data_IF_774937318136
#
_entry.id   IF_774937318136
#
_cell.length_a   1.000
_cell.length_b   1.000
_cell.length_c   1.000
_cell.angle_alpha   90.00
_cell.angle_beta   90.00
_cell.angle_gamma   90.00
#
_symmetry.space_group_name_H-M   'P 1'
#
loop_
_entity.id
_entity.type
_entity.pdbx_description
1 polymer ?
#
# COMPACT_ATOMS: atom_id res chain seq x y z
N UNK A 1 26.64 -19.08 -29.49
CA UNK A 1 25.70 -18.61 -28.34
C UNK A 1 24.80 -17.75 -28.73
N UNK A 2 23.42 -18.23 -29.03
CA UNK A 2 22.18 -17.31 -29.29
C UNK A 2 21.48 -16.66 -28.55
N UNK A 3 21.71 -14.94 -29.47
CA UNK A 3 21.52 -14.10 -28.61
C UNK A 3 19.65 -14.19 -28.61
N UNK A 4 18.71 -15.08 -29.10
CA UNK A 4 17.52 -14.49 -29.61
C UNK A 4 16.75 -14.94 -28.04
N UNK A 5 17.63 -15.62 -27.24
CA UNK A 5 17.04 -15.84 -25.49
C UNK A 5 16.61 -14.53 -24.48
N UNK A 6 17.40 -13.44 -24.80
CA UNK A 6 17.33 -12.76 -24.17
C UNK A 6 15.97 -11.67 -24.31
N UNK A 7 15.24 -11.75 -25.18
CA UNK A 7 13.93 -11.23 -25.30
C UNK A 7 13.12 -11.60 -24.76
N UNK A 8 12.65 -12.35 -23.82
CA UNK A 8 11.85 -13.20 -23.58
C UNK A 8 11.64 -12.45 -21.69
N UNK A 9 12.64 -12.31 -21.24
CA UNK A 9 12.33 -11.56 -19.81
C UNK A 9 11.93 -10.63 -19.52
N UNK A 10 11.50 -9.65 -20.19
CA UNK A 10 11.26 -8.41 -20.11
C UNK A 10 9.57 -8.28 -19.85
N UNK A 11 8.49 -9.41 -19.70
CA UNK A 11 7.27 -8.74 -19.85
C UNK A 11 6.37 -9.44 -18.97
N UNK A 12 7.53 -9.41 -17.39
CA UNK A 12 6.62 -9.82 -16.17
C UNK A 12 6.41 -8.37 -15.34
N UNK A 13 6.92 -6.93 -15.55
CA UNK A 13 7.24 -5.95 -14.68
C UNK A 13 6.06 -4.65 -14.75
N UNK A 14 5.03 -5.56 -15.67
CA UNK A 14 4.19 -4.33 -15.95
C UNK A 14 2.72 -4.58 -15.29
N UNK A 15 2.97 -5.32 -14.33
CA UNK A 15 1.97 -5.93 -13.40
C UNK A 15 1.90 -5.19 -12.08
N UNK A 16 2.01 -4.46 -11.92
CA UNK A 16 2.04 -3.42 -10.29
C UNK A 16 0.68 -2.54 -10.37
N UNK A 17 -0.37 -3.32 -11.04
CA UNK A 17 -1.93 -2.62 -11.37
C UNK A 17 -2.79 -3.70 -11.23
N UNK A 18 -2.66 -4.96 -11.32
CA UNK A 18 -3.68 -6.04 -11.50
C UNK A 18 -2.82 -6.80 -10.17
N UNK A 19 -3.23 -6.21 -8.94
CA UNK A 19 -3.54 -7.50 -7.93
C UNK A 19 -4.43 -8.61 -8.24
N UNK A 20 -4.60 -9.16 -9.48
CA UNK A 20 -5.44 -9.92 -9.44
C UNK A 20 -5.02 -11.11 -8.15
N UNK A 21 -6.09 -11.47 -7.68
CA UNK A 21 -6.43 -12.69 -6.87
C UNK A 21 -5.54 -13.24 -7.26
N UNK A 22 -4.69 -13.52 -6.34
CA UNK A 22 -3.12 -14.30 -6.31
C UNK A 22 -3.50 -15.64 -7.01
N UNK A 23 -3.66 -16.47 -8.29
CA UNK A 23 -3.87 -17.60 -8.72
C UNK A 23 -2.87 -18.58 -7.47
N UNK A 24 -3.42 -19.24 -6.69
CA UNK A 24 -2.80 -20.15 -5.95
C UNK A 24 -1.85 -21.10 -6.35
N UNK A 25 -1.49 -21.09 -7.42
CA UNK A 25 -0.96 -21.75 -8.45
C UNK A 25 0.14 -21.39 -9.68
N UNK A 26 0.25 -20.23 -9.30
CA UNK A 26 1.27 -19.65 -10.51
C UNK A 26 2.44 -19.11 -10.21
N UNK A 27 3.93 -19.20 -10.09
CA UNK A 27 4.69 -19.24 -9.90
C UNK A 27 5.45 -18.59 -10.96
N UNK A 28 6.19 -17.47 -11.29
CA UNK A 28 6.78 -17.21 -12.15
C UNK A 28 7.71 -18.15 -12.99
N UNK A 29 7.45 -18.53 -14.21
CA UNK A 29 7.90 -19.06 -15.80
C UNK A 29 9.89 -19.07 -15.29
N UNK A 30 10.27 -17.73 -14.94
CA UNK A 30 11.78 -18.07 -14.99
C UNK A 30 12.25 -18.33 -13.52
N UNK A 31 13.60 -18.80 -13.64
CA UNK A 31 14.78 -19.13 -12.12
C UNK A 31 15.05 -17.95 -11.45
N UNK A 32 15.51 -16.85 -12.57
CA UNK A 32 15.41 -15.22 -11.35
C UNK A 32 14.80 -14.48 -12.11
N UNK A 33 14.38 -13.51 -12.12
CA UNK A 33 13.87 -12.21 -12.30
C UNK A 33 14.49 -11.19 -11.35
N UNK A 34 15.07 -10.19 -12.36
CA UNK A 34 15.21 -8.60 -11.95
C UNK A 34 14.55 -7.67 -12.33
N UNK A 35 13.82 -6.57 -11.69
CA UNK A 35 13.05 -5.68 -11.95
C UNK A 35 13.85 -4.60 -11.02
N UNK A 36 14.05 -3.28 -11.69
CA UNK A 36 14.06 -1.58 -11.08
C UNK A 36 13.19 -0.85 -11.29
N UNK A 37 12.91 -0.20 -10.45
CA UNK A 37 11.51 0.91 -10.92
C UNK A 37 12.16 2.21 -10.06
N UNK A 38 11.51 3.43 -10.63
CA UNK A 38 11.59 4.66 -10.01
C UNK A 38 10.28 5.51 -9.70
N UNK A 39 10.06 5.94 -9.02
CA UNK A 39 8.80 7.13 -8.96
C UNK A 39 9.36 8.48 -8.33
N UNK A 40 9.07 9.26 -8.92
CA UNK A 40 9.15 10.79 -8.40
C UNK A 40 7.81 11.70 -8.50
N UNK A 41 7.97 11.91 -7.46
CA UNK A 41 6.74 13.15 -7.45
C UNK A 41 7.01 14.40 -7.20
N UNK A 42 6.44 15.30 -7.97
CA UNK A 42 6.81 17.24 -7.73
C UNK A 42 5.69 17.61 -6.97
N UNK A 43 5.50 18.18 -5.93
CA UNK A 43 4.40 18.15 -4.91
C UNK A 43 4.02 19.95 -4.90
N UNK A 44 3.33 20.29 -5.47
CA UNK A 44 3.01 22.01 -4.74
C UNK A 44 1.92 21.99 -3.95
N UNK A 45 1.78 23.17 -3.18
CA UNK A 45 0.47 23.47 -2.24
C UNK A 45 0.55 24.53 -2.42
N UNK A 46 -1.39 25.19 -2.60
CA UNK A 46 -1.72 26.53 -2.56
C UNK A 46 -2.68 26.24 -1.42
N UNK A 47 -2.14 27.35 -0.12
CA UNK A 47 -3.60 27.60 1.27
C UNK A 47 -3.37 29.31 1.18
N UNK A 48 -4.71 29.35 1.50
CA UNK A 48 -5.34 30.39 1.65
C UNK A 48 -4.28 31.22 3.10
N UNK A 49 -3.79 32.54 2.75
CA UNK A 49 -2.75 33.01 3.69
C UNK A 49 -1.39 32.42 3.48
N UNK A 50 -1.07 32.30 2.27
CA UNK A 50 0.34 31.51 2.16
C UNK A 50 0.65 31.04 0.90
N UNK A 51 2.22 31.38 1.05
CA UNK A 51 2.71 31.06 -0.65
C UNK A 51 2.60 30.10 -0.58
N UNK A 52 2.69 29.75 -2.24
CA UNK A 52 3.12 28.47 -2.87
C UNK A 52 4.15 27.80 -2.32
N UNK A 53 4.22 26.58 -1.88
CA UNK A 53 5.31 25.72 -1.48
C UNK A 53 5.30 24.72 -2.11
N UNK A 54 6.48 23.97 -2.41
CA UNK A 54 6.96 22.79 -3.43
C UNK A 54 8.31 21.99 -2.95
N UNK A 55 7.99 20.53 -2.74
CA UNK A 55 9.33 20.13 -2.98
C UNK A 55 8.93 18.94 -4.25
N UNK A 56 10.08 17.99 -3.95
CA UNK A 56 10.49 16.85 -4.76
C UNK A 56 10.66 15.72 -3.42
N UNK A 57 10.19 14.51 -4.22
CA UNK A 57 10.12 13.19 -3.39
C UNK A 57 10.53 11.85 -4.27
N UNK A 58 11.13 11.33 -3.64
CA UNK A 58 11.43 9.83 -5.01
C UNK A 58 11.74 8.33 -4.17
N UNK A 59 11.38 7.99 -4.77
CA UNK A 59 11.61 5.83 -4.49
C UNK A 59 11.99 5.14 -5.46
N UNK A 60 13.22 4.73 -5.15
CA UNK A 60 14.20 3.66 -6.30
C UNK A 60 14.02 2.05 -5.72
N UNK A 61 13.24 1.47 -6.43
CA UNK A 61 13.46 -0.16 -6.00
C UNK A 61 13.98 -0.96 -6.75
N UNK A 62 15.35 -1.69 -6.33
CA UNK A 62 15.89 -3.14 -6.65
C UNK A 62 15.07 -3.98 -6.58
N UNK A 63 14.53 -4.99 -7.31
CA UNK A 63 13.96 -5.96 -6.59
C UNK A 63 14.58 -7.60 -7.56
N UNK A 64 14.30 -8.87 -6.97
CA UNK A 64 14.92 -9.73 -7.01
C UNK A 64 14.00 -10.88 -6.73
N UNK A 65 13.86 -11.67 -7.84
CA UNK A 65 12.33 -12.76 -7.48
C UNK A 65 13.71 -13.96 -8.08
N UNK A 66 13.64 -14.99 -6.79
CA UNK A 66 14.09 -16.69 -7.12
C UNK A 66 12.94 -17.08 -7.32
N UNK A 67 12.62 -17.88 -8.44
CA UNK A 67 11.84 -19.43 -8.03
C UNK A 67 12.92 -20.45 -7.99
N UNK A 68 12.86 -21.42 -6.85
CA UNK A 68 13.60 -22.23 -6.70
C UNK A 68 12.98 -23.48 -7.80
N UNK A 69 11.49 -23.95 -8.26
CA UNK A 69 11.56 -25.09 -8.89
C UNK A 69 12.04 -24.65 -10.48
N UNK A 70 11.93 -23.27 -10.88
CA UNK A 70 12.20 -22.95 -12.09
C UNK A 70 14.22 -22.98 -12.06
N UNK A 71 14.53 -23.02 -11.06
CA UNK A 71 16.41 -22.87 -11.02
C UNK A 71 16.31 -24.51 -11.03
N UNK A 72 15.62 -25.56 -10.99
CA UNK A 72 16.04 -27.18 -10.59
C UNK A 72 16.08 -27.46 -9.50
N UNK A 73 15.66 -26.49 -8.24
CA UNK A 73 15.77 -27.27 -6.96
C UNK A 73 14.78 -28.20 -6.72
N UNK A 74 14.03 -27.30 -5.50
CA UNK A 74 13.31 -28.02 -4.89
C UNK A 74 11.40 -27.14 -5.62
N UNK A 75 10.61 -27.67 -5.32
CA UNK A 75 9.16 -27.01 -6.01
C UNK A 75 8.27 -26.62 -5.15
N UNK A 76 7.80 -25.30 -5.05
CA UNK A 76 7.18 -24.08 -4.86
C UNK A 76 8.18 -23.31 -3.71
N UNK A 77 9.23 -23.26 -4.32
CA UNK A 77 10.28 -22.07 -3.03
C UNK A 77 9.77 -21.16 -3.69
N UNK A 78 9.80 -20.11 -3.09
CA UNK A 78 10.43 -18.53 -3.88
C UNK A 78 11.00 -17.35 -2.71
N UNK A 79 12.16 -16.72 -3.82
CA UNK A 79 12.82 -15.90 -2.45
C UNK A 79 13.01 -14.41 -3.26
N UNK A 80 12.08 -13.73 -1.90
CA UNK A 80 12.28 -12.47 -2.71
C UNK A 80 13.23 -11.32 -1.99
N UNK A 81 13.36 -10.12 -2.90
CA UNK A 81 14.51 -9.09 -2.04
C UNK A 81 13.68 -8.37 -2.76
N UNK A 82 13.59 -7.16 -1.84
CA UNK A 82 13.19 -5.34 -2.68
C UNK A 82 14.04 -4.53 -1.62
N UNK A 83 15.42 -3.99 -2.33
CA UNK A 83 16.25 -2.96 -1.90
C UNK A 83 15.60 -1.51 -2.56
N UNK A 84 15.15 -0.67 -1.28
CA UNK A 84 14.65 0.93 -1.66
C UNK A 84 15.13 1.57 -1.23
N UNK A 85 15.50 2.78 -1.82
CA UNK A 85 15.88 4.32 -1.68
C UNK A 85 14.78 4.84 -1.67
N UNK A 86 14.58 5.70 -0.87
CA UNK A 86 13.59 7.47 -0.84
C UNK A 86 14.25 8.69 -0.27
N UNK A 87 13.82 9.82 -1.08
CA UNK A 87 14.59 10.68 -0.81
C UNK A 87 13.93 11.99 -1.38
N UNK A 88 14.39 13.21 -0.78
CA UNK A 88 13.59 14.15 -0.82
C UNK A 88 12.71 14.87 0.25
N UNK A 89 12.16 15.56 -0.01
CA UNK A 89 10.95 16.49 1.21
C UNK A 89 10.10 14.94 1.69
N UNK A 90 9.33 15.87 2.49
CA UNK A 90 8.17 15.58 3.38
C UNK A 90 6.94 16.47 3.31
N UNK A 91 6.15 16.56 2.36
CA UNK A 91 5.15 17.13 2.38
C UNK A 91 3.98 17.50 3.49
N UNK A 92 3.74 15.90 3.56
CA UNK A 92 2.47 16.35 5.17
C UNK A 92 2.99 16.78 5.98
N UNK A 93 4.69 16.39 6.30
CA UNK A 93 4.57 16.91 7.52
C UNK A 93 5.83 18.57 7.53
N UNK A 94 6.15 18.62 6.03
CA UNK A 94 7.20 20.40 6.38
C UNK A 94 5.89 21.15 6.01
N UNK A 95 4.65 21.32 5.23
CA UNK A 95 4.12 22.08 5.21
C UNK A 95 2.85 22.24 4.64
N UNK A 96 2.03 20.88 4.50
CA UNK A 96 1.09 20.53 3.89
C UNK A 96 -0.31 20.16 5.48
N UNK A 97 0.67 19.75 6.40
CA UNK A 97 -0.13 19.24 7.75
C UNK A 97 -1.59 17.96 7.63
N UNK A 98 -1.26 17.04 6.29
CA UNK A 98 -2.25 16.38 6.57
C UNK A 98 -2.30 15.44 6.96
N UNK A 99 -3.35 14.22 7.60
CA UNK A 99 -3.24 13.51 8.23
C UNK A 99 -3.45 12.25 7.39
N UNK A 100 -3.51 11.84 6.32
CA UNK A 100 -4.21 10.79 5.38
C UNK A 100 -2.59 10.52 4.24
N UNK A 101 -1.56 11.74 4.35
CA UNK A 101 -0.45 11.51 3.44
C UNK A 101 -1.08 11.48 2.00
N UNK A 102 -0.55 12.87 1.70
CA UNK A 102 -0.93 13.30 0.04
C UNK A 102 0.16 12.50 -0.66
N UNK A 103 1.09 11.37 -0.61
CA UNK A 103 1.50 10.90 -1.08
C UNK A 103 2.22 9.60 -0.66
N UNK A 104 1.94 8.05 -1.22
CA UNK A 104 2.21 7.02 -0.63
C UNK A 104 3.91 6.88 -1.04
N UNK A 105 4.14 7.60 -1.09
CA UNK A 105 5.98 7.29 -1.63
C UNK A 105 6.78 8.49 -0.38
N UNK A 106 6.17 9.01 0.54
CA UNK A 106 6.63 9.74 1.43
C UNK A 106 7.30 9.23 2.64
N UNK A 107 8.58 8.79 2.67
CA UNK A 107 9.53 8.42 3.66
C UNK A 107 10.60 9.19 3.88
N UNK A 108 10.75 10.35 4.13
CA UNK A 108 12.27 11.14 4.24
C UNK A 108 13.21 10.49 2.80
N UNK A 109 14.85 10.67 3.74
CA UNK A 109 15.93 10.28 3.33
C UNK A 109 16.65 9.03 3.93
N UNK A 110 16.46 7.58 3.20
CA UNK A 110 16.98 6.38 3.78
C UNK A 110 17.16 5.58 2.56
N UNK A 111 18.22 4.89 2.73
CA UNK A 111 18.22 3.19 2.15
C UNK A 111 17.63 2.47 3.20
N UNK A 112 17.52 1.06 2.08
CA UNK A 112 16.94 0.17 3.87
C UNK A 112 16.48 -1.17 2.71
N UNK A 113 16.10 -2.63 3.23
CA UNK A 113 15.68 -3.42 2.86
C UNK A 113 14.02 -3.79 3.05
N UNK A 114 13.20 -3.22 1.61
CA UNK A 114 11.46 -2.93 1.98
C UNK A 114 11.21 -4.40 2.36
N UNK A 115 11.65 -5.26 1.48
CA UNK A 115 11.42 -6.40 2.21
C UNK A 115 12.57 -7.64 1.34
N UNK A 116 12.26 -8.98 2.16
CA UNK A 116 13.49 -10.25 2.32
C UNK A 116 12.74 -11.11 2.80
N UNK A 117 11.95 -11.76 1.87
CA UNK A 117 10.94 -13.01 2.40
C UNK A 117 11.39 -14.13 1.58
N UNK A 118 11.06 -15.70 2.32
CA UNK A 118 10.85 -16.72 1.90
C UNK A 118 9.49 -17.46 1.45
N UNK A 119 9.24 -17.59 0.77
CA UNK A 119 7.51 -18.16 0.73
C UNK A 119 7.95 -19.67 -0.13
N UNK A 120 6.97 -20.45 1.25
CA UNK A 120 6.62 -22.19 0.19
C UNK A 120 5.25 -22.44 -0.17
N UNK A 121 5.48 -22.63 -1.13
CA UNK A 121 4.10 -23.25 -1.77
C UNK A 121 4.03 -24.74 -1.24
N UNK A 122 2.38 -25.14 -0.36
CA UNK A 122 2.57 -26.71 -0.36
C UNK A 122 0.88 -27.28 -1.02
N UNK A 123 0.71 -27.06 -2.21
CA UNK A 123 -1.22 -27.19 -2.25
C UNK A 123 -1.73 -26.24 -2.33
N UNK A 124 -2.89 -26.13 -1.76
CA UNK A 124 -3.63 -25.25 -1.32
C UNK A 124 -3.17 -24.12 -0.12
N UNK A 125 -1.68 -24.59 0.43
CA UNK A 125 -1.21 -23.81 1.41
C UNK A 125 0.10 -23.11 1.12
N UNK A 126 0.34 -21.79 1.43
CA UNK A 126 1.34 -21.16 1.30
C UNK A 126 1.95 -20.75 2.68
N UNK A 127 3.38 -20.88 2.80
CA UNK A 127 3.92 -19.74 4.42
C UNK A 127 4.98 -19.35 3.82
N UNK A 128 4.58 -17.82 4.30
CA UNK A 128 5.85 -17.11 4.17
C UNK A 128 6.47 -16.61 5.07
N UNK A 129 7.88 -16.28 5.32
CA UNK A 129 8.77 -15.95 6.37
C UNK A 129 10.16 -14.56 5.87
N UNK A 130 10.25 -13.95 7.05
CA UNK A 130 11.19 -12.81 6.46
C UNK A 130 10.31 -11.69 6.97
N UNK A 131 11.60 -10.71 6.04
CA UNK A 131 10.76 -9.24 6.63
C UNK A 131 10.01 -8.45 5.44
N UNK A 132 8.95 -8.20 5.73
CA UNK A 132 7.57 -8.20 4.96
C UNK A 132 6.95 -6.99 4.99
N UNK A 133 6.52 -6.01 3.63
CA UNK A 133 5.24 -5.45 3.84
C UNK A 133 4.16 -5.89 4.29
N UNK A 134 3.48 -5.78 4.85
CA UNK A 134 2.12 -6.39 4.94
C UNK A 134 1.13 -5.88 4.60
N UNK A 135 0.90 -4.60 4.06
CA UNK A 135 -0.07 -4.26 3.28
C UNK A 135 -0.10 -4.82 1.62
N UNK A 136 1.20 -5.56 1.90
CA UNK A 136 1.46 -6.31 0.42
C UNK A 136 0.45 -8.00 0.60
N UNK A 137 0.37 -8.49 1.42
CA UNK A 137 -0.82 -9.39 1.43
C UNK A 137 -1.91 -9.04 1.89
N UNK A 138 -2.18 -8.34 3.13
CA UNK A 138 -3.18 -7.78 3.61
C UNK A 138 -4.06 -6.20 3.56
N UNK A 139 -4.87 -6.56 3.58
CA UNK A 139 -6.02 -4.82 3.31
C UNK A 139 -5.97 -4.27 1.52
N UNK A 140 -5.11 -5.31 1.01
CA UNK A 140 -4.62 -4.86 -0.91
C UNK A 140 -6.25 -4.26 -1.52
N UNK A 141 -5.66 -2.93 -1.82
CA UNK A 141 -6.99 -2.26 -2.38
C UNK A 141 -6.17 -1.87 -3.92
N UNK A 142 -7.31 -2.86 -4.77
CA UNK A 142 -6.58 -3.05 -5.97
C UNK A 142 -6.70 -1.75 -6.96
N UNK A 143 -8.11 -0.95 -6.82
CA UNK A 143 -8.31 -0.06 -7.63
C UNK A 143 -8.31 1.71 -6.89
N UNK A 144 -7.45 1.07 -5.53
CA UNK A 144 -6.98 2.00 -4.94
C UNK A 144 -5.51 2.31 -4.89
N UNK A 145 -4.89 1.77 -5.67
CA UNK A 145 -3.23 1.71 -5.82
C UNK A 145 -3.10 2.40 -7.36
N UNK A 146 -4.65 2.93 -8.19
CA UNK A 146 -4.55 4.24 -8.75
C UNK A 146 -4.29 5.66 -8.33
N UNK A 147 -4.64 6.03 -7.09
CA UNK A 147 -4.37 6.90 -6.16
C UNK A 147 -3.11 7.53 -5.54
N UNK A 148 -2.65 8.67 -5.67
CA UNK A 148 -1.17 8.72 -4.90
C UNK A 148 -1.21 9.15 -3.52
N UNK A 149 -2.63 9.47 -2.94
CA UNK A 149 -2.92 9.52 -1.39
C UNK A 149 -2.59 8.34 -0.69
N UNK A 150 -2.02 8.07 0.29
CA UNK A 150 -1.44 6.71 1.07
C UNK A 150 -2.65 5.85 1.57
N UNK A 151 -3.77 6.80 2.34
CA UNK A 151 -5.19 5.83 2.58
C UNK A 151 -5.52 5.69 1.64
N UNK A 152 -5.66 5.43 0.42
CA UNK A 152 -6.40 4.96 -0.44
C UNK A 152 -5.44 3.05 -1.05
N UNK A 153 -4.32 3.15 -0.46
CA UNK A 153 -4.03 2.14 -0.27
C UNK A 153 -3.83 1.59 0.87
N UNK A 154 -3.95 1.66 2.34
CA UNK A 154 -3.53 1.06 3.62
C UNK A 154 -4.59 2.30 4.15
N UNK A 155 -5.63 1.78 5.14
CA UNK A 155 -6.60 2.73 5.70
C UNK A 155 -5.57 2.97 7.03
N UNK A 156 -5.79 4.75 7.49
CA UNK A 156 -4.96 5.55 8.16
C UNK A 156 -5.59 4.45 9.91
N UNK A 157 -6.65 4.42 9.78
CA UNK A 157 -6.94 3.37 11.27
C UNK A 157 -5.25 2.71 11.57
N UNK A 158 -4.83 2.08 10.07
CA UNK A 158 -3.74 0.87 10.67
C UNK A 158 -2.12 1.86 10.69
N UNK A 159 -1.93 2.98 9.66
CA UNK A 159 -0.68 3.55 9.33
C UNK A 159 -0.59 4.50 11.27
N UNK A 160 -1.74 4.68 11.45
CA UNK A 160 -1.49 6.25 12.37
C UNK A 160 -1.71 6.03 13.98
N UNK A 161 -2.84 4.36 13.96
CA UNK A 161 -2.86 3.88 15.54
C UNK A 161 -2.37 2.89 16.00
N UNK A 162 -1.59 1.92 15.08
CA UNK A 162 -0.12 1.28 15.39
C UNK A 162 1.13 1.06 14.82
N UNK A 163 2.29 0.80 14.62
CA UNK A 163 3.49 0.63 14.73
C UNK A 163 3.28 -0.79 13.58
N UNK A 164 2.68 -0.70 12.62
CA UNK A 164 2.84 -2.02 11.81
C UNK A 164 3.91 -1.81 10.86
N UNK A 165 3.89 -3.43 10.21
CA UNK A 165 5.04 -3.66 9.18
C UNK A 165 4.93 -3.18 7.90
N UNK A 166 4.97 -1.97 7.30
CA UNK A 166 4.49 -1.33 6.01
C UNK A 166 5.16 -0.62 5.91
N UNK A 167 5.28 0.08 4.20
CA UNK A 167 6.57 1.00 3.84
C UNK A 167 6.37 1.83 4.69
N UNK A 168 7.28 2.57 5.26
CA UNK A 168 8.65 2.58 4.94
C UNK A 168 9.49 1.79 5.74
N UNK A 169 8.21 1.23 7.05
CA UNK A 169 8.97 0.55 8.07
C UNK A 169 8.27 -1.14 8.14
N UNK A 170 9.41 -1.82 7.82
CA UNK A 170 8.83 -3.51 7.37
C UNK A 170 9.96 -3.98 8.77
N UNK A 171 9.45 -5.24 8.99
CA UNK A 171 10.10 -5.98 10.28
C UNK A 171 9.69 -7.31 10.05
N UNK A 172 10.44 -8.59 10.70
CA UNK A 172 10.18 -9.77 10.83
C UNK A 172 8.54 -9.97 10.76
N UNK A 173 7.72 -11.12 10.08
CA UNK A 173 7.20 -11.41 10.13
C UNK A 173 6.52 -12.99 9.22
N UNK A 174 5.66 -13.65 9.79
CA UNK A 174 5.06 -14.70 8.86
C UNK A 174 3.61 -14.88 8.92
N UNK A 175 3.41 -14.97 7.38
CA UNK A 175 2.41 -15.65 6.92
C UNK A 175 2.00 -16.64 6.05
N UNK A 176 0.33 -16.90 6.81
CA UNK A 176 0.05 -18.19 6.25
C UNK A 176 -0.73 -17.68 5.50
N UNK A 177 -1.41 -18.36 4.41
CA UNK A 177 -2.63 -17.83 3.01
C UNK A 177 -2.68 -19.80 3.00
N UNK A 178 -4.42 -19.65 2.79
CA UNK A 178 -4.89 -20.98 2.37
C UNK A 178 -5.47 -20.74 1.55
N UNK A 179 -5.86 -21.33 0.32
CA UNK A 179 -6.96 -21.20 -1.01
C UNK A 179 -8.12 -22.42 -0.96
N UNK A 180 -8.91 -21.85 -0.16
CA UNK A 180 -10.14 -23.11 -0.92
C UNK A 180 -10.70 -23.68 -1.94
N UNK A 181 -10.44 -22.67 -2.81
CA UNK A 181 -10.77 -22.39 -3.93
C UNK A 181 -10.43 -21.05 -4.91
N UNK A 182 -10.90 -21.29 -6.09
CA UNK A 182 -9.94 -19.82 -6.54
C UNK A 182 -10.89 -18.47 -6.05
N UNK A 183 -12.33 -18.80 -5.63
CA UNK A 183 -13.38 -17.77 -5.13
C UNK A 183 -12.48 -17.51 -3.23
N UNK A 184 -12.00 -18.49 -2.76
CA UNK A 184 -11.77 -18.17 -1.39
C UNK A 184 -10.91 -18.67 -1.02
N UNK A 185 -10.25 -17.80 -0.22
CA UNK A 185 -8.60 -17.35 0.15
C UNK A 185 -8.95 -16.87 1.99
N UNK A 186 -8.16 -17.93 2.90
CA UNK A 186 -7.88 -17.31 4.22
C UNK A 186 -6.14 -16.86 4.14
N UNK A 187 -6.22 -15.54 5.19
CA UNK A 187 -5.07 -15.18 5.43
C UNK A 187 -4.68 -14.87 7.07
N UNK A 188 -3.90 -15.41 7.28
CA UNK A 188 -3.16 -14.95 9.51
C UNK A 188 -1.85 -15.18 9.04
N UNK A 189 -1.52 -13.77 9.46
CA UNK A 189 -0.09 -13.13 9.89
C UNK A 189 0.14 -12.89 10.77
N UNK A 190 1.54 -13.15 11.21
CA UNK A 190 1.66 -12.79 12.64
C UNK A 190 3.17 -11.72 12.76
N UNK A 191 3.25 -10.83 13.29
CA UNK A 191 4.75 -9.49 13.04
C UNK A 191 4.99 -8.98 13.90
N UNK A 192 6.41 -8.62 13.90
CA UNK A 192 7.02 -8.05 14.72
C UNK A 192 6.47 -6.92 15.12
N UNK A 193 6.09 -6.77 16.64
CA UNK A 193 5.18 -5.27 16.75
C UNK A 193 5.32 -3.64 16.96
N UNK A 194 7.03 -3.85 16.67
CA UNK A 194 7.59 -2.89 16.78
C UNK A 194 8.69 -2.92 15.64
N UNK A 195 8.36 -2.71 14.30
CA UNK A 195 9.72 -3.23 13.27
C UNK A 195 10.52 -2.11 13.16
N UNK A 196 10.73 -1.21 14.48
CA UNK A 196 11.95 0.33 14.64
C UNK A 196 12.01 1.26 14.10
N UNK A 197 12.30 2.08 15.01
CA UNK A 197 12.19 3.89 14.72
C UNK A 197 13.27 3.44 13.51
N UNK A 198 12.92 4.44 12.69
CA UNK A 198 13.86 4.98 11.44
C UNK A 198 15.48 5.44 12.12
N UNK A 199 15.29 6.20 13.22
CA UNK A 199 16.36 6.94 13.68
C UNK A 199 17.19 5.58 14.29
N UNK A 200 17.01 4.37 14.84
CA UNK A 200 17.42 3.11 15.68
C UNK A 200 17.83 2.12 14.64
N UNK A 201 16.72 1.80 13.55
CA UNK A 201 16.97 0.64 12.42
C UNK A 201 16.84 1.07 10.79
N UNK A 202 17.65 1.80 10.65
CA UNK A 202 17.65 2.41 9.39
C UNK A 202 17.59 1.94 7.95
N UNK A 203 18.04 0.20 8.40
CA UNK A 203 18.27 -0.31 7.22
C UNK A 203 16.95 -1.58 7.15
N UNK A 204 16.08 -1.66 7.94
CA UNK A 204 14.99 -2.15 8.59
C UNK A 204 15.71 -3.73 8.98
N UNK A 205 16.95 -4.04 9.40
CA UNK A 205 17.66 -4.97 10.20
C UNK A 205 17.70 -4.43 11.31
N UNK A 206 16.57 -5.16 12.05
CA UNK A 206 16.67 -5.15 13.95
C UNK A 206 16.40 -6.52 14.12
N UNK A 207 16.96 -6.46 15.46
CA UNK A 207 16.49 -7.80 16.09
C UNK A 207 15.58 -8.25 16.44
N UNK A 208 14.60 -9.10 16.00
CA UNK A 208 13.07 -9.64 16.01
C UNK A 208 12.67 -9.23 17.81
N UNK A 209 11.45 -9.34 18.43
CA UNK A 209 11.25 -9.42 19.54
C UNK A 209 11.91 -9.25 20.57
N UNK A 210 12.77 -7.68 20.65
CA UNK A 210 13.18 -7.25 21.88
C UNK A 210 12.52 -6.35 22.67
N UNK A 211 12.82 -6.74 24.16
CA UNK A 211 12.09 -5.87 24.80
C UNK A 211 10.26 -6.05 25.24
N UNK A 212 9.68 -4.69 25.29
CA UNK A 212 8.53 -4.66 25.13
C UNK A 212 7.43 -4.37 23.72
N UNK A 213 8.43 -4.81 22.71
CA UNK A 213 7.87 -4.70 21.18
C UNK A 213 6.58 -4.84 20.85
N UNK A 214 6.17 -6.80 21.48
CA UNK A 214 5.28 -7.07 21.16
C UNK A 214 5.11 -7.61 20.09
N UNK A 215 3.91 -7.98 19.91
CA UNK A 215 3.47 -8.75 18.46
C UNK A 215 2.44 -8.21 17.81
N UNK A 216 2.31 -8.19 16.57
CA UNK A 216 1.30 -7.99 15.65
C UNK A 216 0.62 -9.13 15.11
N UNK A 217 -0.97 -9.30 14.89
CA UNK A 217 -1.43 -10.36 14.60
C UNK A 217 -2.37 -9.78 13.59
N UNK A 218 -3.03 -10.29 12.58
CA UNK A 218 -3.69 -10.29 11.13
C UNK A 218 -4.59 -11.18 11.39
N UNK A 219 -6.11 -11.02 10.79
CA UNK A 219 -6.58 -12.33 10.15
C UNK A 219 -7.44 -11.82 8.79
N UNK A 220 -7.21 -11.88 7.40
CA UNK A 220 -8.37 -11.64 6.68
C UNK A 220 -8.96 -12.85 5.69
N UNK A 221 -10.01 -12.92 5.84
CA UNK A 221 -10.95 -13.50 4.19
C UNK A 221 -11.22 -13.04 3.67
N UNK A 222 -10.69 -13.43 1.96
CA UNK A 222 -11.21 -12.78 0.40
C UNK A 222 -12.02 -13.03 -0.57
N UNK A 223 -12.88 -12.97 -0.73
CA UNK A 223 -13.78 -13.13 -1.70
C UNK A 223 -13.72 -12.75 -2.75
N UNK A 224 -12.76 -13.93 -4.20
CA UNK A 224 -12.60 -13.54 -5.04
C UNK A 224 -13.39 -13.31 -6.42
N UNK A 225 -14.77 -13.19 -6.42
CA UNK A 225 -15.47 -12.85 -7.05
C UNK A 225 -16.51 -11.81 -7.25
N UNK A 226 -17.06 -11.26 -8.51
CA UNK A 226 -17.85 -9.70 -8.46
C UNK A 226 -19.22 -10.15 -8.13
N UNK A 227 -19.47 -9.58 -7.20
CA UNK A 227 -21.03 -9.80 -7.02
C UNK A 227 -22.13 -8.58 -7.25
N UNK A 228 -21.59 -7.79 -8.38
CA UNK A 228 -22.33 -7.23 -9.64
C UNK A 228 -21.99 -7.57 -10.85
N UNK A 229 -22.94 -7.54 -11.46
CA UNK A 229 -23.03 -7.78 -12.87
C UNK A 229 -22.31 -8.79 -13.53
N UNK A 230 -21.58 -10.00 -12.99
CA UNK A 230 -21.30 -11.09 -13.11
C UNK A 230 -19.61 -10.38 -13.52
N UNK A 231 -19.44 -9.25 -13.76
CA UNK A 231 -17.93 -8.93 -13.38
C UNK A 231 -16.97 -9.05 -12.43
N UNK A 232 -15.88 -8.88 -12.36
CA UNK A 232 -14.62 -9.09 -12.06
C UNK A 232 -14.62 -9.07 -9.96
N UNK A 233 -14.43 -9.02 -9.47
CA UNK A 233 -14.40 -8.20 -7.48
C UNK A 233 -13.70 -9.03 -6.82
N UNK A 234 -13.42 -8.36 -6.03
CA UNK A 234 -12.60 -9.16 -4.64
C UNK A 234 -12.80 -7.96 -3.54
N UNK A 235 -13.55 -8.94 -2.10
CA UNK A 235 -14.00 -8.05 -1.10
C UNK A 235 -13.64 -9.11 -0.01
N UNK A 236 -12.52 -8.23 0.70
CA UNK A 236 -11.73 -8.93 1.95
C UNK A 236 -12.08 -8.10 2.80
N UNK A 237 -12.55 -9.16 3.92
CA UNK A 237 -12.90 -8.87 5.64
C UNK A 237 -11.48 -8.92 6.95
N UNK A 238 -11.05 -8.35 7.41
CA UNK A 238 -10.39 -8.53 8.06
C UNK A 238 -10.26 -7.83 9.24
N UNK A 239 -9.50 -8.15 10.62
CA UNK A 239 -9.00 -7.71 11.47
C UNK A 239 -7.54 -8.15 11.88
N UNK A 240 -7.14 -6.81 13.11
CA UNK A 240 -6.03 -6.90 13.39
C UNK A 240 -6.06 -6.60 15.03
N UNK A 241 -4.74 -7.30 15.42
CA UNK A 241 -4.60 -7.00 16.70
C UNK A 241 -3.43 -6.80 17.50
N UNK A 242 -2.59 -6.06 18.20
CA UNK A 242 -1.36 -5.24 18.41
C UNK A 242 -1.40 -5.88 20.01
N UNK A 243 -0.28 -6.57 20.66
CA UNK A 243 -0.18 -6.30 22.02
C UNK A 243 0.30 -5.24 22.80
N UNK A 244 1.06 -4.22 22.46
CA UNK A 244 1.73 -3.50 22.98
C UNK A 244 1.74 -2.26 21.80
N UNK A 245 1.05 -0.98 22.58
CA UNK A 245 0.99 0.22 21.65
C UNK A 245 2.01 1.29 22.51
N UNK A 246 2.92 1.70 21.66
CA UNK A 246 3.68 2.30 22.17
C UNK A 246 3.18 4.10 21.99
N UNK A 247 2.45 4.23 20.97
CA UNK A 247 1.79 5.65 20.91
C UNK A 247 0.33 5.45 21.71
N UNK A 248 0.27 4.62 22.82
CA UNK A 248 -0.76 4.58 23.86
C UNK A 248 0.31 5.21 25.00
N UNK A 249 0.90 5.01 25.08
CA UNK A 249 1.93 5.36 26.47
C UNK A 249 1.79 6.64 26.77
N UNK A 250 0.56 6.74 27.47
CA UNK A 250 -0.21 7.46 28.45
C UNK A 250 0.81 8.00 29.80
N UNK A 251 2.00 8.03 29.38
CA UNK A 251 2.98 8.48 30.66
C UNK A 251 2.96 8.32 32.04
N UNK A 252 1.63 7.99 32.55
CA UNK A 252 1.26 8.18 33.99
C UNK A 252 1.55 6.43 34.72
N UNK A 253 1.65 5.20 33.73
CA UNK A 253 2.15 4.12 34.69
C UNK A 253 2.68 3.00 33.80
N UNK A 254 3.26 3.36 32.96
CA UNK A 254 4.07 2.66 31.63
C UNK A 254 3.29 1.57 31.16
N UNK A 255 1.87 1.19 31.50
CA UNK A 255 1.37 0.63 30.80
C UNK A 255 1.22 0.27 29.12
N UNK A 256 1.69 -0.23 28.64
CA UNK A 256 1.19 -0.29 27.43
C UNK A 256 -0.16 -1.00 26.56
N UNK A 257 -1.05 -0.45 26.31
CA UNK A 257 -2.54 -1.14 26.26
C UNK A 257 -2.30 -1.62 24.99
N UNK A 258 -3.10 -3.14 24.40
CA UNK A 258 -3.25 -4.01 23.47
C UNK A 258 -4.44 -2.71 22.83
N UNK A 259 -4.24 -2.83 21.15
CA UNK A 259 -5.01 -2.15 19.84
C UNK A 259 -5.53 -3.27 19.35
N UNK A 260 -6.32 -2.66 19.02
CA UNK A 260 -7.25 -3.71 17.80
C UNK A 260 -8.19 -3.39 17.06
N UNK A 261 -8.56 -3.86 15.54
CA UNK A 261 -9.59 -3.26 14.58
C UNK A 261 -9.91 -3.82 13.49
N UNK A 262 -11.03 -3.64 12.28
CA UNK A 262 -11.61 -4.60 11.63
C UNK A 262 -11.79 -3.65 10.62
N UNK A 263 -11.53 -4.22 8.97
CA UNK A 263 -11.86 -3.48 8.27
C UNK A 263 -12.08 -4.47 7.12
N UNK A 264 -12.65 -3.77 5.93
CA UNK A 264 -13.39 -3.80 4.52
C UNK A 264 -12.94 -3.34 3.64
N UNK A 265 -12.34 -4.32 2.98
CA UNK A 265 -12.07 -3.81 1.49
C UNK A 265 -12.79 -4.39 0.26
N UNK A 266 -13.82 -3.98 -0.44
CA UNK A 266 -14.25 -3.91 -1.50
C UNK A 266 -13.80 -3.52 -2.92
N UNK A 267 -13.63 -4.35 -3.77
CA UNK A 267 -13.27 -4.00 -5.32
C UNK A 267 -13.85 -4.76 -6.22
N UNK A 268 -14.78 -4.03 -7.02
CA UNK A 268 -15.71 -4.17 -8.00
C UNK A 268 -15.51 -3.36 -9.24
N UNK A 269 -14.91 -4.04 -10.75
CA UNK A 269 -15.63 -3.81 -12.30
C UNK A 269 -17.06 -3.48 -12.01
N UNK A 270 -17.67 -2.90 -12.26
CA UNK A 270 -18.56 -2.02 -12.80
C UNK A 270 -19.36 -2.80 -14.08
N UNK A 271 -18.35 -2.70 -15.04
CA UNK A 271 -18.19 -2.76 -16.57
C UNK A 271 -17.18 -3.07 -17.65
N UNK A 272 -16.95 -3.71 -17.56
CA UNK A 272 -15.92 -4.31 -18.64
C UNK A 272 -15.78 -3.50 -19.99
N UNK A 273 -16.86 -3.06 -20.53
CA UNK A 273 -17.56 -2.37 -21.91
C UNK A 273 -18.08 -1.13 -21.91
N UNK A 274 -17.92 -0.31 -20.96
CA UNK A 274 -18.74 1.18 -20.95
C UNK A 274 -17.95 1.72 -21.84
N UNK A 275 -19.07 2.60 -22.62
CA UNK A 275 -18.99 3.34 -23.70
C UNK A 275 -17.65 2.91 -25.17
N UNK A 276 -18.18 1.51 -25.17
CA UNK A 276 -17.24 0.59 -26.21
C UNK A 276 -16.03 0.08 -25.59
N UNK A 277 -15.22 0.32 -25.41
CA UNK A 277 -13.40 -0.59 -24.79
C UNK A 277 -13.76 -0.24 -23.52
N UNK A 278 -14.20 0.98 -22.67
CA UNK A 278 -13.82 1.82 -21.00
C UNK A 278 -14.29 0.12 -20.32
N UNK A 279 -13.49 0.14 -19.29
CA UNK A 279 -13.53 -0.03 -17.96
C UNK A 279 -14.15 0.43 -16.88
N UNK A 280 -14.98 0.35 -16.16
CA UNK A 280 -14.98 1.17 -15.13
C UNK A 280 -14.99 0.36 -13.68
N UNK A 281 -14.16 0.66 -12.92
CA UNK A 281 -14.04 -0.49 -11.43
C UNK A 281 -14.25 0.63 -10.42
N UNK A 282 -14.26 0.01 -9.15
CA UNK A 282 -14.76 1.11 -8.08
C UNK A 282 -14.51 0.45 -7.00
N UNK A 283 -13.94 1.00 -5.78
CA UNK A 283 -13.58 0.33 -4.61
C UNK A 283 -14.27 0.90 -3.57
N UNK A 284 -14.41 0.59 -2.09
CA UNK A 284 -14.91 1.27 -0.54
C UNK A 284 -13.96 0.30 0.30
N UNK A 285 -13.14 0.99 0.78
CA UNK A 285 -13.00 0.80 2.05
C UNK A 285 -13.61 1.25 3.33
N UNK A 286 -13.77 0.63 4.57
CA UNK A 286 -14.16 0.64 5.71
C UNK A 286 -13.24 0.27 6.75
N UNK A 287 -12.98 0.91 7.68
CA UNK A 287 -12.00 0.51 9.04
C UNK A 287 -12.28 1.02 10.54
N UNK A 288 -12.18 0.19 11.74
CA UNK A 288 -12.88 0.63 12.83
C UNK A 288 -11.79 0.46 13.49
N UNK A 289 -12.08 0.89 14.61
CA UNK A 289 -10.45 0.42 15.80
C UNK A 289 -11.01 1.36 17.11
N UNK A 290 -11.94 0.43 17.95
CA UNK A 290 -13.48 1.39 18.91
C UNK A 290 -11.81 1.46 20.33
N UNK A 291 -11.00 1.39 20.32
CA UNK A 291 -9.57 1.67 21.47
C UNK A 291 -9.39 2.99 21.72
N UNK A 292 -9.99 3.29 22.80
CA UNK A 292 -9.37 4.74 23.63
C UNK A 292 -8.16 5.06 23.08
N UNK A 293 -8.03 6.15 23.07
CA UNK A 293 -6.71 6.58 23.11
C UNK A 293 -6.17 6.96 21.77
N UNK A 294 -7.09 6.13 20.36
CA UNK A 294 -6.93 5.93 19.13
C UNK A 294 -7.23 7.56 18.57
N UNK A 295 -5.96 8.29 17.98
CA UNK A 295 -6.55 8.95 17.00
C UNK A 295 -6.99 8.93 16.15
N UNK A 296 -6.97 8.05 15.13
CA UNK A 296 -8.21 7.64 14.00
C UNK A 296 -8.62 6.50 14.37
N UNK A 297 -10.24 6.90 15.45
CA UNK A 297 -11.29 5.72 15.45
C UNK A 297 -12.02 4.93 13.92
N UNK A 298 -12.32 5.72 12.65
CA UNK A 298 -13.05 5.22 11.99
C UNK A 298 -12.36 5.92 10.97
N UNK A 299 -12.17 5.24 9.63
CA UNK A 299 -11.82 5.54 8.42
C UNK A 299 -12.59 5.04 7.43
N UNK A 300 -13.15 5.87 5.90
CA UNK A 300 -13.86 5.46 4.74
C UNK A 300 -13.22 5.87 3.58
N UNK A 301 -13.10 5.03 2.46
CA UNK A 301 -12.41 5.37 1.53
C UNK A 301 -13.14 4.77 0.39
N UNK A 302 -13.62 5.75 -0.87
CA UNK A 302 -14.50 5.60 -2.00
C UNK A 302 -13.93 6.19 -3.08
N UNK A 303 -14.27 5.62 -4.13
CA UNK A 303 -13.36 5.81 -5.13
C UNK A 303 -13.97 4.88 -6.96
N UNK A 304 -13.55 5.55 -7.64
CA UNK A 304 -13.96 5.08 -9.49
C UNK A 304 -12.98 5.49 -9.90
N UNK A 305 -12.76 4.64 -11.09
CA UNK A 305 -11.42 4.21 -11.73
C UNK A 305 -12.25 4.15 -13.21
N UNK A 306 -12.06 5.15 -14.16
CA UNK A 306 -12.29 4.85 -15.83
C UNK A 306 -10.75 4.18 -16.86
N UNK A 307 -11.24 3.27 -16.71
CA UNK A 307 -9.93 2.89 -17.76
C UNK A 307 -10.46 3.05 -18.63
N UNK A 308 -9.09 3.55 -20.28
CA UNK A 308 -9.55 3.57 -21.67
C UNK A 308 -9.59 4.77 -22.30
N UNK A 309 -9.44 5.72 -21.12
CA UNK A 309 -10.43 7.20 -21.77
C UNK A 309 -9.38 7.82 -22.83
N UNK A 310 -8.36 7.65 -22.85
CA UNK A 310 -7.68 7.97 -24.41
C UNK A 310 -6.79 7.01 -24.83
N UNK A 311 -6.66 5.65 -24.53
CA UNK A 311 -5.69 4.67 -25.22
C UNK A 311 -7.01 3.56 -25.10
N UNK A 312 -6.95 2.90 -26.16
CA UNK A 312 -7.94 1.51 -26.41
C UNK A 312 -7.52 0.22 -25.94
N UNK A 313 -6.19 0.30 -25.48
CA UNK A 313 -5.82 -0.96 -24.42
C UNK A 313 -5.67 -0.88 -23.39
N UNK A 314 -7.10 0.17 -23.05
CA UNK A 314 -7.45 -0.01 -21.44
C UNK A 314 -6.01 0.50 -20.12
N UNK A 315 -5.22 0.95 -20.59
CA UNK A 315 -3.75 1.20 -20.10
C UNK A 315 -3.86 2.66 -19.49
N UNK A 316 -4.37 3.66 -19.70
CA UNK A 316 -4.86 4.94 -19.09
C UNK A 316 -5.95 5.13 -18.17
N UNK A 317 -5.73 5.33 -16.94
CA UNK A 317 -6.72 5.89 -15.65
C UNK A 317 -6.88 6.86 -15.16
N UNK A 318 -8.40 7.36 -15.53
CA UNK A 318 -8.81 8.14 -14.48
C UNK A 318 -9.10 7.93 -13.00
N UNK A 319 -8.82 8.68 -12.40
CA UNK A 319 -9.23 8.08 -11.18
C UNK A 319 -10.24 9.36 -10.30
N UNK A 320 -11.75 9.16 -9.56
CA UNK A 320 -11.50 10.31 -8.74
C UNK A 320 -12.07 9.50 -7.05
N UNK A 321 -11.59 9.95 -6.09
CA UNK A 321 -11.68 9.33 -4.69
C UNK A 321 -11.75 10.12 -4.02
N UNK A 322 -12.85 9.69 -2.57
CA UNK A 322 -13.17 10.61 -1.54
C UNK A 322 -12.49 9.60 -0.51
N UNK A 323 -11.64 10.07 0.63
CA UNK A 323 -11.06 9.57 2.11
C UNK A 323 -11.55 10.35 2.92
N UNK A 324 -12.60 9.89 4.36
CA UNK A 324 -12.57 10.26 5.35
C UNK A 324 -12.11 9.64 6.26
N UNK A 325 -11.16 10.41 7.50
CA UNK A 325 -10.83 10.00 8.75
C UNK A 325 -11.36 10.35 9.81
N UNK A 326 -12.17 10.24 11.00
CA UNK A 326 -12.80 10.43 11.84
C UNK A 326 -11.60 10.46 13.45
N UNK A 327 -11.52 11.86 13.40
CA UNK A 327 -10.04 12.11 14.90
C UNK A 327 -10.57 12.90 15.90
N UNK A 328 -9.87 11.87 16.97
CA UNK A 328 -9.73 12.14 18.18
C UNK A 328 -8.54 12.95 18.68
N UNK A 329 -8.51 13.80 19.58
CA UNK A 329 -7.07 14.61 20.22
C UNK A 329 -6.55 15.50 19.32
N UNK A 330 -7.14 15.34 17.94
CA UNK A 330 -6.54 16.49 16.98
C UNK A 330 -7.52 18.12 16.95
N UNK A 331 -7.00 19.06 16.20
CA UNK A 331 -7.59 20.30 16.07
C UNK A 331 -8.81 20.34 15.60
N UNK A 332 -9.27 19.59 14.36
CA UNK A 332 -10.44 18.89 13.85
C UNK A 332 -10.37 17.97 14.27
N UNK A 333 -11.91 17.27 14.26
CA UNK A 333 -12.22 15.90 14.87
C UNK A 333 -12.28 15.38 13.48
N UNK A 334 -12.25 15.67 12.29
CA UNK A 334 -12.21 14.87 10.84
C UNK A 334 -11.15 15.64 9.83
N UNK A 335 -10.41 15.01 9.15
CA UNK A 335 -10.25 15.09 7.73
C UNK A 335 -11.03 14.72 6.52
N UNK A 336 -10.98 15.39 5.38
CA UNK A 336 -11.69 14.36 4.37
C UNK A 336 -10.25 14.76 2.89
N UNK A 337 -10.13 14.05 2.47
CA UNK A 337 -9.47 14.23 1.07
C UNK A 337 -10.12 14.30 -0.19
N UNK A 338 -10.26 14.67 -1.41
CA UNK A 338 -10.85 14.46 -2.55
C UNK A 338 -9.74 14.81 -3.29
N UNK A 339 -9.28 13.29 -4.05
CA UNK A 339 -8.37 13.39 -5.24
C UNK A 339 -8.67 12.84 -6.65
N UNK A 340 -8.40 13.13 -7.64
CA UNK A 340 -8.59 13.53 -9.34
C UNK A 340 -7.04 13.11 -9.62
N UNK A 341 -7.24 12.05 -10.30
CA UNK A 341 -5.60 11.77 -10.75
C UNK A 341 -5.92 11.11 -12.17
N UNK A 342 -4.58 11.15 -13.23
CA UNK A 342 -4.91 10.72 -14.54
C UNK A 342 -3.56 9.74 -14.65
N UNK A 343 -3.32 8.45 -14.57
CA UNK A 343 -2.60 7.71 -15.03
C UNK A 343 -2.62 7.63 -16.31
N UNK A 344 -1.57 7.76 -16.94
CA UNK A 344 -0.91 7.79 -19.08
C UNK A 344 0.12 7.25 -18.86
N UNK A 345 0.26 6.17 -19.48
CA UNK A 345 1.74 5.69 -19.85
C UNK A 345 1.76 5.71 -21.33
N UNK A 346 3.54 6.99 -20.53
CA UNK A 346 3.74 7.24 -21.96
C UNK A 346 4.56 6.47 -23.18
N UNK A 347 5.25 5.24 -23.02
CA UNK A 347 5.88 4.42 -23.34
C UNK A 347 5.61 3.05 -22.88
N UNK A 348 6.05 2.32 -22.82
CA UNK A 348 6.23 0.63 -22.30
C UNK A 348 6.64 0.62 -20.79
N UNK A 349 8.00 1.84 -20.40
CA UNK A 349 8.48 1.53 -19.17
C UNK A 349 8.17 2.97 -18.76
N UNK A 350 7.51 3.56 -18.96
CA UNK A 350 7.72 5.15 -18.42
C UNK A 350 5.87 5.74 -18.39
N UNK A 351 5.38 5.97 -17.22
CA UNK A 351 4.06 6.66 -17.07
C UNK A 351 4.16 8.43 -16.82
N UNK A 352 3.38 8.93 -17.09
CA UNK A 352 3.20 10.32 -16.12
C UNK A 352 1.78 10.29 -15.46
N UNK A 353 1.66 10.99 -14.00
CA UNK A 353 0.40 10.67 -13.67
C UNK A 353 0.04 12.17 -12.91
N UNK A 354 -0.46 13.34 -13.36
CA UNK A 354 -1.12 14.13 -13.19
C UNK A 354 -2.09 13.71 -11.61
N UNK A 355 -1.62 14.48 -10.32
CA UNK A 355 -2.96 14.23 -9.88
C UNK A 355 -3.00 16.17 -8.97
N UNK A 356 -4.35 15.91 -8.18
CA UNK A 356 -5.07 17.26 -7.93
C UNK A 356 -5.70 16.34 -6.75
N UNK A 357 -5.36 16.98 -5.44
CA UNK A 357 -6.00 16.88 -4.24
C UNK A 357 -6.08 17.83 -3.20
N UNK A 358 -8.02 17.81 -2.67
CA UNK A 358 -8.47 18.93 -1.81
C UNK A 358 -8.55 18.41 -0.56
N UNK A 359 -7.33 18.60 0.13
CA UNK A 359 -7.64 18.22 1.93
C UNK A 359 -8.15 19.28 2.55
N UNK A 360 -9.13 19.02 3.66
CA UNK A 360 -10.30 19.15 4.09
C UNK A 360 -10.10 19.14 5.17
N UNK A 361 -9.54 20.38 6.22
CA UNK A 361 -9.06 20.20 7.91
C UNK A 361 -8.02 19.29 7.86
N UNK A 362 -6.83 19.99 7.73
CA UNK A 362 -5.82 19.30 7.72
C UNK A 362 -5.00 19.19 9.25
N UNK A 363 -5.09 17.74 9.62
CA UNK A 363 -5.09 17.42 10.35
C UNK A 363 -4.07 17.22 11.92
N UNK A 364 -2.26 17.16 10.87
CA UNK A 364 -1.63 16.58 11.69
C UNK A 364 -0.48 17.68 12.78
N UNK A 365 -0.78 18.79 12.23
CA UNK A 365 -0.65 20.14 13.06
C UNK A 365 -1.02 20.53 14.29
N UNK A 366 -0.38 20.68 15.43
CA UNK A 366 -1.25 21.36 16.60
C UNK A 366 -2.07 22.72 16.57
N UNK A 367 -2.12 23.02 15.49
CA UNK A 367 -2.37 24.86 15.10
C UNK A 367 -3.66 24.19 13.89
N UNK A 368 -4.88 25.02 14.26
CA UNK A 368 -5.67 25.11 12.69
C UNK A 368 -5.04 25.62 11.98
N UNK A 369 -5.51 24.54 10.63
CA UNK A 369 -4.40 25.02 9.62
C UNK A 369 -5.86 24.56 8.35
N UNK A 370 -5.56 25.73 7.39
CA UNK A 370 -6.19 26.36 6.29
C UNK A 370 -6.20 24.81 5.64
N UNK A 371 -7.79 24.79 4.79
CA UNK A 371 -7.89 23.61 3.73
C UNK A 371 -6.75 23.72 2.41
N UNK A 372 -5.87 22.85 2.08
CA UNK A 372 -5.03 22.70 0.96
C UNK A 372 -5.68 21.90 -0.19
N UNK A 373 -5.22 23.16 -1.48
CA UNK A 373 -5.15 21.98 -2.72
C UNK A 373 -4.27 21.76 -2.98
N UNK A 374 -3.35 21.06 -2.99
CA UNK A 374 -2.16 20.10 -3.51
C UNK A 374 -1.88 19.41 -4.74
N UNK A 375 -1.47 20.20 -5.78
CA UNK A 375 -0.95 19.36 -7.07
C UNK A 375 0.11 18.36 -6.89
N UNK A 376 -0.12 17.53 -7.97
CA UNK A 376 1.26 16.34 -7.96
C UNK A 376 2.32 15.91 -9.10
N UNK A 377 2.66 16.04 -9.73
CA UNK A 377 3.10 15.54 -10.89
C UNK A 377 3.60 14.09 -10.43
N UNK A 378 3.32 13.04 -10.82
CA UNK A 378 3.91 11.66 -10.51
C UNK A 378 4.32 11.53 -12.05
N UNK A 379 5.47 11.13 -11.95
CA UNK A 379 6.36 10.17 -13.26
C UNK A 379 7.10 9.02 -12.59
N UNK A 380 6.91 7.87 -13.13
CA UNK A 380 7.30 6.46 -12.95
C UNK A 380 8.05 5.77 -14.10
N UNK A 381 9.09 4.98 -13.59
CA UNK A 381 9.90 4.16 -14.69
C UNK A 381 9.63 3.16 -13.96
N UNK A 382 9.91 2.22 -15.23
CA UNK A 382 10.45 0.27 -14.66
C UNK A 382 10.90 -0.15 -15.56
N UNK A 383 11.64 -1.16 -15.36
CA UNK A 383 12.87 -1.70 -16.14
C UNK A 383 12.94 -3.25 -15.68
#
# INVERSE_FOLDING_TARGET
>A
MNTKKIAAVLLGVLLWGEASAQDCDSLPNSSLSLSFSYVGDGVGCIRKGHNLQGTYLGLANAQLLLNTQAAGWWRGGELHLNFANTHGGTPSDDFIGDFQGVSNIQAGNRTFFQELWYRQMLGKLSATIGIQDMNAEFSVNEFGSTFVNSSFALHSTFSDNITASVFPITGLGGVLAYCFDSTHTVRLGAFDGNPGFMSIHPANFDSPFEGNDGFMLIGEYAYNKGMVLNEAGSYKFGFYFHSHNEHMDTGANGVSESNYGFYFVGNQRFTSSFAGHRCLDGFLQLSYSPVEGNTNRFYTGAGLVLKGLATKSCSDELGLAVGYAHLHGTIYQSETVVELTYKCPVCRNIYIQPDLQYVINPSRFDAATPNALVGILRVGISL
#
